data_IF_354628909336
#
_entry.id   IF_354628909336
#
_cell.length_a   1.000
_cell.length_b   1.000
_cell.length_c   1.000
_cell.angle_alpha   90.00
_cell.angle_beta   90.00
_cell.angle_gamma   90.00
#
_symmetry.space_group_name_H-M   'P 1'
#
loop_
_entity.id
_entity.type
_entity.pdbx_description
1 polymer ?
#
# COMPACT_ATOMS: atom_id res chain seq x y z
N UNK A 1 -5.82 -38.42 -53.63
CA UNK A 1 -4.97 -39.78 -53.59
C UNK A 1 -3.99 -39.29 -52.42
N UNK A 2 -4.21 -40.27 -51.25
CA UNK A 2 -3.55 -39.81 -50.07
C UNK A 2 -2.16 -40.48 -50.15
N UNK A 3 -1.68 -39.07 -49.64
CA UNK A 3 -0.12 -38.49 -49.25
C UNK A 3 -0.11 -39.65 -47.78
N UNK A 4 0.25 -40.59 -48.16
CA UNK A 4 0.11 -41.29 -46.51
C UNK A 4 0.95 -41.82 -45.86
N UNK A 5 1.33 -40.58 -44.80
CA UNK A 5 2.18 -40.11 -43.63
C UNK A 5 1.47 -41.82 -42.98
N UNK A 6 1.98 -42.35 -42.32
CA UNK A 6 1.39 -43.34 -41.48
C UNK A 6 2.39 -43.37 -40.45
N UNK A 7 1.79 -42.79 -39.21
CA UNK A 7 2.68 -42.57 -37.76
C UNK A 7 2.33 -44.08 -36.84
N UNK A 8 3.66 -44.24 -36.83
CA UNK A 8 3.35 -45.82 -35.94
C UNK A 8 4.39 -45.27 -34.53
N UNK A 9 3.68 -45.56 -33.50
CA UNK A 9 3.58 -45.50 -31.72
C UNK A 9 4.55 -46.74 -31.50
N UNK A 10 5.66 -46.01 -30.87
CA UNK A 10 6.89 -47.31 -29.82
C UNK A 10 6.66 -46.63 -28.71
N UNK A 11 7.02 -47.10 -27.82
CA UNK A 11 7.57 -47.36 -26.32
C UNK A 11 8.22 -46.16 -25.82
N UNK A 12 8.71 -45.22 -26.77
CA UNK A 12 9.72 -44.20 -26.24
C UNK A 12 9.93 -43.26 -27.71
N UNK A 13 8.56 -42.42 -28.21
CA UNK A 13 8.61 -41.69 -29.44
C UNK A 13 7.59 -42.37 -30.24
N UNK A 14 7.41 -40.98 -31.39
CA UNK A 14 7.09 -41.35 -32.86
C UNK A 14 8.01 -41.00 -33.84
N UNK A 15 7.24 -41.90 -34.81
CA UNK A 15 8.44 -41.56 -35.76
C UNK A 15 7.63 -41.09 -37.11
N UNK A 16 7.62 -40.10 -37.58
CA UNK A 16 7.25 -39.64 -38.90
C UNK A 16 8.33 -39.91 -40.25
N UNK A 17 7.88 -40.61 -41.23
CA UNK A 17 8.58 -41.31 -42.53
C UNK A 17 7.94 -40.70 -43.84
N UNK A 18 8.61 -39.69 -44.25
CA UNK A 18 8.29 -39.08 -45.57
C UNK A 18 9.20 -38.66 -46.47
N UNK A 19 9.14 -38.68 -47.78
CA UNK A 19 10.45 -39.10 -48.65
C UNK A 19 9.39 -37.73 -49.32
N UNK A 20 10.17 -36.46 -49.54
CA UNK A 20 10.10 -35.30 -49.95
C UNK A 20 11.71 -34.48 -50.25
N UNK A 21 12.32 -34.42 -51.18
CA UNK A 21 13.37 -33.87 -51.91
C UNK A 21 13.60 -32.30 -51.68
N UNK A 22 13.93 -31.82 -50.29
CA UNK A 22 14.27 -30.44 -50.76
C UNK A 22 14.78 -29.79 -49.12
N UNK A 23 14.67 -30.81 -47.96
CA UNK A 23 15.29 -30.33 -46.29
C UNK A 23 15.94 -31.48 -45.74
N UNK A 24 17.58 -30.89 -45.92
CA UNK A 24 18.58 -31.29 -45.11
C UNK A 24 18.50 -31.87 -43.48
N UNK A 25 17.50 -32.19 -42.85
CA UNK A 25 16.71 -31.98 -41.29
C UNK A 25 17.07 -33.71 -41.55
N UNK A 26 17.42 -34.12 -40.96
CA UNK A 26 17.38 -35.79 -41.32
C UNK A 26 17.02 -35.71 -39.03
N UNK A 27 15.69 -36.15 -39.26
CA UNK A 27 14.85 -36.14 -38.10
C UNK A 27 14.86 -37.54 -37.48
N UNK A 28 15.69 -38.78 -37.98
CA UNK A 28 15.84 -40.12 -37.84
C UNK A 28 16.30 -40.76 -36.52
N UNK A 29 17.39 -39.72 -36.34
CA UNK A 29 18.42 -39.82 -35.29
C UNK A 29 17.16 -39.22 -33.71
N UNK A 30 17.36 -40.24 -33.11
CA UNK A 30 17.25 -40.01 -31.93
C UNK A 30 17.93 -39.15 -30.61
N UNK A 31 17.39 -38.45 -30.33
CA UNK A 31 18.29 -37.74 -29.32
C UNK A 31 18.53 -37.79 -27.93
N UNK A 32 19.91 -39.23 -27.91
CA UNK A 32 20.62 -39.17 -26.89
C UNK A 32 21.63 -38.01 -26.55
N UNK A 33 21.16 -37.02 -25.04
CA UNK A 33 21.91 -36.41 -24.86
C UNK A 33 22.33 -36.73 -23.12
N UNK A 34 23.36 -36.56 -22.85
CA UNK A 34 23.60 -36.96 -21.78
C UNK A 34 23.61 -36.01 -20.35
N UNK A 35 23.07 -34.90 -20.72
CA UNK A 35 23.50 -33.62 -20.27
C UNK A 35 22.50 -33.08 -19.12
N UNK A 36 22.43 -32.27 -18.16
CA UNK A 36 21.20 -32.13 -17.42
C UNK A 36 20.09 -31.27 -18.21
N UNK A 37 18.91 -31.51 -17.30
CA UNK A 37 17.90 -31.40 -18.27
C UNK A 37 18.02 -29.25 -18.23
N UNK A 38 18.39 -29.15 -17.54
CA UNK A 38 18.18 -27.29 -17.46
C UNK A 38 19.27 -26.92 -19.31
N UNK A 39 20.22 -27.31 -19.29
CA UNK A 39 21.34 -27.08 -20.23
C UNK A 39 20.63 -27.50 -21.90
N UNK A 40 19.96 -28.72 -21.52
CA UNK A 40 19.61 -29.21 -23.13
C UNK A 40 17.85 -28.27 -23.65
N UNK A 41 17.61 -27.30 -22.74
CA UNK A 41 16.55 -26.29 -23.14
C UNK A 41 17.08 -25.18 -23.48
N UNK A 42 18.08 -24.66 -22.68
CA UNK A 42 18.61 -23.05 -23.36
C UNK A 42 18.89 -23.42 -25.07
N UNK A 43 19.74 -24.85 -24.97
CA UNK A 43 20.26 -25.23 -26.43
C UNK A 43 19.02 -25.49 -27.42
N UNK A 44 17.95 -25.86 -27.20
CA UNK A 44 16.59 -25.73 -27.94
C UNK A 44 16.07 -24.36 -28.44
N UNK A 45 16.16 -23.43 -27.43
CA UNK A 45 16.24 -22.08 -27.86
C UNK A 45 17.19 -21.34 -28.78
N UNK A 46 18.51 -21.74 -28.50
CA UNK A 46 19.69 -21.13 -29.06
C UNK A 46 19.43 -21.75 -30.93
N UNK A 47 18.63 -22.97 -31.00
CA UNK A 47 18.69 -23.77 -32.28
C UNK A 47 17.19 -23.38 -32.90
N UNK A 48 16.25 -22.41 -32.30
CA UNK A 48 14.92 -22.24 -32.81
C UNK A 48 13.95 -23.24 -33.03
N UNK A 49 14.55 -24.70 -32.60
CA UNK A 49 13.37 -25.68 -32.67
C UNK A 49 12.04 -25.78 -31.93
N UNK A 50 10.76 -25.84 -32.60
CA UNK A 50 9.56 -25.23 -31.89
C UNK A 50 9.01 -26.59 -30.58
N UNK A 51 8.59 -26.39 -29.46
CA UNK A 51 8.40 -27.35 -28.71
C UNK A 51 6.41 -27.86 -29.20
N UNK A 52 7.01 -28.39 -30.14
CA UNK A 52 5.41 -29.47 -30.51
C UNK A 52 5.32 -30.76 -29.99
N UNK A 53 6.53 -31.37 -29.21
CA UNK A 53 6.60 -32.66 -28.93
C UNK A 53 7.09 -32.15 -27.22
N UNK A 54 6.07 -32.35 -26.43
CA UNK A 54 6.23 -31.99 -24.96
C UNK A 54 5.75 -33.69 -24.24
N UNK A 55 6.18 -34.79 -24.15
CA UNK A 55 6.08 -35.74 -23.40
C UNK A 55 4.59 -35.60 -22.35
N UNK A 56 3.77 -36.66 -22.40
CA UNK A 56 2.76 -37.03 -21.53
C UNK A 56 3.37 -37.20 -19.64
N UNK A 57 3.08 -35.76 -18.91
CA UNK A 57 3.91 -35.61 -17.87
C UNK A 57 4.61 -35.08 -17.68
N UNK A 58 5.51 -34.07 -18.73
CA UNK A 58 6.00 -33.13 -18.98
C UNK A 58 5.90 -31.71 -19.09
N UNK A 59 5.90 -30.33 -18.14
CA UNK A 59 5.91 -29.46 -17.81
C UNK A 59 7.10 -28.54 -18.88
N UNK A 60 7.05 -27.96 -20.11
CA UNK A 60 7.73 -26.98 -20.32
C UNK A 60 8.01 -25.55 -19.31
N UNK A 61 9.52 -25.23 -19.24
CA UNK A 61 10.01 -24.34 -18.39
C UNK A 61 9.24 -22.93 -18.91
N UNK A 62 7.77 -22.75 -18.58
CA UNK A 62 6.93 -21.45 -19.15
C UNK A 62 5.31 -21.93 -19.40
N UNK A 63 5.60 -22.96 -19.18
CA UNK A 63 3.25 -23.47 -18.21
C UNK A 63 3.63 -23.76 -16.91
N UNK A 64 4.40 -23.32 -15.92
CA UNK A 64 3.87 -23.55 -14.58
C UNK A 64 2.94 -22.69 -14.58
N UNK A 65 1.82 -22.83 -14.00
CA UNK A 65 0.79 -22.23 -13.61
C UNK A 65 0.93 -21.21 -12.51
N UNK A 66 0.43 -19.95 -12.92
CA UNK A 66 0.89 -18.93 -11.87
C UNK A 66 0.12 -19.22 -10.58
N UNK A 67 -0.42 -19.80 -10.31
CA UNK A 67 -1.13 -20.48 -8.77
C UNK A 67 0.29 -21.47 -8.28
N UNK A 68 0.95 -22.02 -8.84
CA UNK A 68 2.19 -22.67 -8.33
C UNK A 68 3.12 -21.67 -8.29
N UNK A 69 3.53 -21.12 -9.32
CA UNK A 69 4.30 -19.86 -8.92
C UNK A 69 4.22 -18.97 -7.43
N UNK A 70 3.14 -18.88 -7.42
CA UNK A 70 2.26 -18.17 -6.30
C UNK A 70 3.01 -18.78 -4.81
N UNK A 71 2.57 -20.17 -5.15
CA UNK A 71 3.00 -21.14 -4.09
C UNK A 71 4.24 -21.11 -3.64
N UNK A 72 5.16 -21.30 -4.68
CA UNK A 72 6.75 -21.30 -4.66
C UNK A 72 7.01 -20.15 -4.06
N UNK A 73 7.06 -18.90 -4.80
CA UNK A 73 7.24 -17.73 -4.06
C UNK A 73 6.77 -17.40 -2.70
N UNK A 74 5.74 -18.19 -2.14
CA UNK A 74 5.17 -18.07 -1.22
C UNK A 74 5.87 -19.13 0.09
N UNK A 75 6.29 -20.24 -0.13
CA UNK A 75 6.75 -21.23 0.71
C UNK A 75 8.73 -20.58 0.62
N UNK A 76 9.03 -20.13 -0.21
CA UNK A 76 10.30 -19.45 -0.22
C UNK A 76 10.28 -18.40 0.74
N UNK A 77 9.69 -17.01 0.78
CA UNK A 77 9.29 -16.13 1.27
C UNK A 77 9.44 -17.01 2.76
N UNK A 78 8.13 -18.16 3.12
CA UNK A 78 8.37 -18.79 4.37
C UNK A 78 9.74 -19.36 5.11
N UNK A 79 10.45 -19.76 4.24
CA UNK A 79 11.69 -20.34 4.49
C UNK A 79 12.65 -19.59 4.55
N UNK A 80 12.87 -17.98 4.12
CA UNK A 80 13.46 -17.10 4.73
C UNK A 80 13.34 -15.93 6.24
N UNK A 81 11.84 -16.78 6.34
CA UNK A 81 11.04 -16.11 7.85
C UNK A 81 10.92 -14.34 7.29
N UNK A 82 10.40 -14.35 5.89
CA UNK A 82 9.96 -12.82 5.34
C UNK A 82 8.79 -13.09 5.21
N UNK A 83 8.00 -12.21 6.66
CA UNK A 83 6.27 -12.06 6.38
C UNK A 83 6.10 -10.58 5.60
N UNK A 84 4.77 -10.33 5.72
CA UNK A 84 4.47 -9.61 5.52
C UNK A 84 5.13 -7.82 5.82
N UNK A 85 5.68 -7.22 4.45
CA UNK A 85 5.92 -5.18 5.22
C UNK A 85 4.92 -5.00 5.62
N UNK A 86 4.73 -4.27 6.64
CA UNK A 86 4.78 -3.03 7.18
C UNK A 86 5.68 -1.67 7.22
N UNK A 87 4.90 -0.31 6.70
CA UNK A 87 5.84 0.25 6.86
C UNK A 87 6.36 0.60 8.66
N UNK A 88 7.64 0.50 9.03
CA UNK A 88 7.90 0.88 10.40
C UNK A 88 7.53 2.32 11.36
N UNK A 89 7.37 2.47 12.13
CA UNK A 89 7.27 4.33 12.84
C UNK A 89 7.80 4.02 14.15
N UNK A 90 8.87 2.74 14.46
CA UNK A 90 9.19 2.47 15.25
C UNK A 90 8.44 1.64 16.69
N UNK A 91 8.63 2.49 17.98
CA UNK A 91 7.86 1.10 19.43
C UNK A 91 5.97 1.45 19.43
N UNK A 92 5.63 2.97 18.90
CA UNK A 92 4.89 3.68 19.77
C UNK A 92 3.38 3.35 18.93
N UNK A 93 3.35 2.32 18.16
CA UNK A 93 2.26 2.43 17.10
C UNK A 93 2.76 0.65 16.24
N UNK A 94 2.88 -0.38 17.30
CA UNK A 94 3.16 -1.88 17.21
C UNK A 94 1.94 -1.84 16.33
N UNK A 95 1.88 -3.16 14.96
CA UNK A 95 1.00 -3.72 14.79
C UNK A 95 -0.23 -2.87 13.48
N UNK A 96 -0.29 -1.59 13.80
CA UNK A 96 -1.06 -0.95 12.52
C UNK A 96 -0.49 -1.27 11.00
N UNK A 97 -1.62 -2.05 10.50
CA UNK A 97 -1.26 -2.38 9.60
C UNK A 97 -1.82 -1.50 8.12
N UNK A 98 -0.42 -0.39 7.95
CA UNK A 98 -0.18 0.16 6.84
C UNK A 98 0.81 -0.37 6.11
N UNK A 99 0.82 -0.56 5.39
CA UNK A 99 1.90 -1.15 4.24
C UNK A 99 1.77 -1.42 2.42
N UNK A 100 2.82 -1.39 1.71
CA UNK A 100 2.47 -2.18 0.38
C UNK A 100 1.20 -2.95 0.05
N UNK A 101 0.60 -2.47 -0.62
CA UNK A 101 -0.53 -3.49 -1.44
C UNK A 101 -1.93 -3.56 -0.43
N UNK A 102 -1.94 -2.30 0.73
CA UNK A 102 -2.75 -1.84 1.78
C UNK A 102 -3.66 -1.01 1.76
N UNK A 103 -4.69 -0.39 1.89
CA UNK A 103 -5.29 0.56 1.84
C UNK A 103 -5.92 0.61 3.54
N UNK A 104 -5.18 1.48 4.20
CA UNK A 104 -5.49 2.13 5.40
C UNK A 104 -6.26 3.13 5.95
N UNK A 105 -7.31 2.92 6.73
CA UNK A 105 -8.47 4.44 6.86
C UNK A 105 -8.61 4.60 7.81
N UNK A 106 -7.80 6.01 8.24
CA UNK A 106 -7.89 6.92 9.72
C UNK A 106 -8.94 7.35 9.72
N UNK A 107 -9.69 7.22 10.61
CA UNK A 107 -11.44 8.39 10.38
C UNK A 107 -11.34 8.59 12.28
N UNK A 108 -11.67 10.01 11.97
CA UNK A 108 -11.91 10.96 13.35
C UNK A 108 -13.15 11.63 13.35
N UNK A 109 -13.41 12.28 14.31
CA UNK A 109 -14.84 13.49 14.25
C UNK A 109 -13.51 15.34 13.77
N UNK A 110 -14.11 15.95 12.98
CA UNK A 110 -13.23 17.51 13.08
C UNK A 110 -12.36 17.73 14.52
N UNK A 111 -11.37 17.93 14.54
CA UNK A 111 -10.60 18.36 15.62
C UNK A 111 -9.83 16.99 16.31
N UNK A 112 -9.93 16.32 16.26
CA UNK A 112 -9.79 15.18 17.05
C UNK A 112 -8.13 14.57 16.44
N UNK A 113 -7.60 15.65 15.70
CA UNK A 113 -6.12 15.18 15.26
C UNK A 113 -5.66 14.49 14.39
N UNK A 114 -6.77 14.23 13.54
CA UNK A 114 -6.39 12.60 12.13
C UNK A 114 -5.21 13.23 11.44
N UNK A 115 -5.74 14.50 10.77
CA UNK A 115 -4.35 15.09 10.06
C UNK A 115 -2.98 15.03 10.82
N UNK A 116 -3.24 15.36 11.93
CA UNK A 116 -1.75 14.97 12.91
C UNK A 116 -0.94 13.86 12.99
N UNK A 117 -2.26 12.68 13.65
CA UNK A 117 -1.93 11.44 13.50
C UNK A 117 -1.18 10.53 12.27
N UNK A 118 -2.00 11.17 10.79
CA UNK A 118 -1.61 10.76 9.69
C UNK A 118 0.18 10.99 9.58
N UNK A 119 0.25 12.59 9.47
CA UNK A 119 1.39 13.27 9.06
C UNK A 119 2.75 12.65 9.77
N UNK A 120 2.39 12.70 11.58
CA UNK A 120 3.28 11.98 12.20
C UNK A 120 3.66 10.71 12.04
N UNK A 121 2.48 9.58 11.63
CA UNK A 121 2.86 8.23 10.91
C UNK A 121 3.77 8.40 10.16
N UNK A 122 3.51 9.00 9.16
CA UNK A 122 4.42 9.66 8.12
C UNK A 122 5.95 9.93 7.96
N UNK A 123 6.05 10.88 9.25
CA UNK A 123 7.42 11.20 9.71
C UNK A 123 7.98 9.81 10.22
N UNK A 124 7.65 9.16 11.14
CA UNK A 124 8.20 8.24 12.10
C UNK A 124 8.15 7.26 10.45
N UNK A 125 7.84 6.84 9.93
CA UNK A 125 8.13 6.20 8.65
C UNK A 125 9.23 6.23 8.04
N UNK A 126 9.35 7.40 7.72
CA UNK A 126 10.57 8.38 6.73
C UNK A 126 11.71 8.46 7.81
N UNK A 127 11.84 8.67 9.05
CA UNK A 127 12.68 8.52 9.73
C UNK A 127 13.38 6.50 10.00
N UNK A 128 12.71 5.80 9.59
CA UNK A 128 12.82 4.13 10.14
C UNK A 128 12.55 3.68 8.63
N UNK A 129 12.94 4.39 7.26
CA UNK A 129 12.94 3.58 6.14
C UNK A 129 13.17 4.51 5.63
N UNK A 130 14.17 4.48 5.16
CA UNK A 130 15.40 5.46 4.14
C UNK A 130 15.34 5.46 2.55
N UNK A 131 14.32 3.88 2.38
CA UNK A 131 13.98 3.93 1.06
C UNK A 131 13.01 4.47 0.25
N UNK A 132 11.62 4.59 1.58
CA UNK A 132 10.35 4.69 0.92
C UNK A 132 10.22 6.20 0.67
N UNK A 133 9.34 6.73 -0.48
CA UNK A 133 9.09 8.28 -0.49
C UNK A 133 7.50 7.92 -0.78
N UNK A 134 7.20 9.28 0.12
CA UNK A 134 6.13 9.72 0.36
C UNK A 134 5.29 10.96 -0.08
N UNK A 135 3.88 10.38 -0.53
CA UNK A 135 3.42 11.43 -1.57
C UNK A 135 1.95 12.10 -0.66
N UNK A 136 2.02 13.09 -0.33
CA UNK A 136 1.07 13.55 0.53
C UNK A 136 0.12 14.62 -0.60
N UNK A 137 -1.36 13.75 -0.28
CA UNK A 137 -2.13 14.79 -0.82
C UNK A 137 -3.04 15.59 0.35
N UNK A 138 -2.78 16.58 0.68
CA UNK A 138 -3.26 17.24 1.68
C UNK A 138 -3.90 18.35 1.02
N UNK A 139 -5.07 18.41 1.38
CA UNK A 139 -6.31 19.16 0.44
C UNK A 139 -6.97 20.35 1.41
N UNK A 140 -6.46 20.40 2.97
CA UNK A 140 -6.81 21.24 3.99
C UNK A 140 -5.24 21.78 4.37
N UNK A 141 -4.84 21.50 4.55
CA UNK A 141 -3.75 21.75 5.02
C UNK A 141 -2.49 22.02 4.62
N UNK A 142 -1.86 23.22 4.54
CA UNK A 142 -0.39 23.42 4.11
C UNK A 142 0.48 22.78 4.76
N UNK A 143 1.62 22.55 3.79
CA UNK A 143 2.70 21.89 4.29
C UNK A 143 3.51 22.73 5.17
N UNK A 144 3.61 23.36 5.06
CA UNK A 144 4.29 24.61 6.44
C UNK A 144 3.82 24.33 7.38
N UNK A 145 2.45 24.22 7.61
CA UNK A 145 1.71 24.00 8.36
C UNK A 145 2.14 22.84 9.25
N UNK A 146 2.26 21.59 8.52
CA UNK A 146 2.68 20.37 9.18
C UNK A 146 3.61 20.31 9.52
N UNK A 147 4.77 20.41 8.82
CA UNK A 147 6.00 20.93 9.20
C UNK A 147 6.32 21.92 10.70
N UNK A 148 5.45 22.34 10.70
CA UNK A 148 5.90 23.54 12.10
C UNK A 148 5.06 22.11 13.08
N UNK A 149 3.83 21.27 12.94
CA UNK A 149 3.27 20.40 14.06
C UNK A 149 4.35 19.57 14.31
N UNK A 150 5.50 18.91 13.43
CA UNK A 150 6.25 18.14 13.60
C UNK A 150 7.78 19.01 14.10
N UNK A 151 7.82 19.96 13.88
CA UNK A 151 8.95 20.87 14.85
C UNK A 151 8.56 20.99 16.61
N UNK A 152 7.13 21.03 16.08
CA UNK A 152 6.65 21.33 17.51
C UNK A 152 6.63 20.30 18.33
N UNK A 153 6.39 18.97 17.86
CA UNK A 153 6.56 17.73 18.22
C UNK A 153 7.98 17.40 18.96
N UNK A 154 8.80 17.48 18.10
CA UNK A 154 10.43 17.11 18.22
C UNK A 154 10.72 17.95 19.06
N UNK A 155 10.97 19.74 19.28
CA UNK A 155 11.11 20.24 19.94
C UNK A 155 11.05 20.61 20.93
N UNK A 156 9.88 20.20 21.43
CA UNK A 156 8.89 20.96 22.83
C UNK A 156 8.58 21.88 22.72
N UNK A 157 8.88 22.71 21.64
CA UNK A 157 8.36 24.17 21.98
C UNK A 157 7.08 24.61 21.32
N UNK A 158 6.11 25.59 22.46
CA UNK A 158 4.79 25.48 22.19
C UNK A 158 4.80 25.74 20.70
N UNK A 159 3.73 25.33 19.59
CA UNK A 159 3.07 25.89 18.92
C UNK A 159 2.60 27.35 18.45
N UNK A 160 2.11 27.89 19.89
CA UNK A 160 1.95 29.30 19.74
C UNK A 160 3.36 29.85 19.78
N UNK A 161 4.61 29.56 20.14
CA UNK A 161 5.64 30.34 19.60
C UNK A 161 6.36 30.36 18.40
N UNK A 162 6.17 29.24 17.79
CA UNK A 162 6.99 29.13 16.43
C UNK A 162 5.62 29.97 15.68
N UNK A 163 4.38 29.57 16.13
CA UNK A 163 3.32 30.31 15.17
C UNK A 163 3.53 31.89 14.58
N UNK A 164 4.14 32.73 16.10
CA UNK A 164 3.83 33.91 16.02
C UNK A 164 5.84 34.51 15.84
N UNK A 165 6.55 33.41 15.76
CA UNK A 165 7.82 33.33 15.82
C UNK A 165 8.11 34.51 16.70
N UNK A 166 7.47 33.98 18.21
CA UNK A 166 8.15 34.88 19.91
C UNK A 166 8.52 33.49 20.22
N UNK A 167 9.81 33.32 20.02
CA UNK A 167 10.89 31.89 20.50
C UNK A 167 11.98 32.36 21.13
N UNK A 168 12.32 32.01 22.37
CA UNK A 168 13.37 32.48 22.94
C UNK A 168 15.14 32.20 22.58
N UNK A 169 16.21 32.50 22.40
CA UNK A 169 17.40 31.74 21.51
C UNK A 169 17.66 30.64 21.65
N UNK A 170 17.00 29.83 23.43
CA UNK A 170 17.00 28.66 23.37
C UNK A 170 16.32 27.63 22.64
N UNK A 171 14.89 28.15 22.47
CA UNK A 171 13.88 27.60 21.56
C UNK A 171 14.17 27.68 19.70
N UNK A 172 15.18 28.51 20.20
CA UNK A 172 14.93 28.40 18.74
C UNK A 172 16.12 27.88 17.87
N UNK A 173 16.96 27.12 19.25
CA UNK A 173 18.10 26.26 18.51
C UNK A 173 17.57 25.40 18.97
N UNK A 174 16.74 24.68 19.85
CA UNK A 174 15.51 23.88 19.88
C UNK A 174 15.01 22.98 18.47
N UNK A 175 14.11 24.03 17.59
CA UNK A 175 14.10 24.07 16.25
C UNK A 175 14.56 23.84 15.64
N UNK A 176 15.52 24.36 15.57
CA UNK A 176 16.92 24.28 14.30
C UNK A 176 17.59 22.83 14.45
N UNK A 177 17.97 22.17 15.48
CA UNK A 177 18.56 21.26 15.73
C UNK A 177 17.47 19.86 15.05
N UNK A 178 16.00 20.30 15.60
CA UNK A 178 14.88 19.48 15.22
C UNK A 178 14.28 19.63 13.43
N UNK A 179 14.87 20.56 13.04
CA UNK A 179 15.07 20.85 11.79
C UNK A 179 15.88 19.93 10.72
N UNK A 180 17.47 20.04 11.64
CA UNK A 180 18.29 19.55 11.11
C UNK A 180 17.95 17.58 10.52
N UNK A 181 17.50 17.64 11.81
CA UNK A 181 17.09 15.91 11.79
C UNK A 181 16.28 15.60 11.02
N UNK A 182 15.10 16.30 10.43
CA UNK A 182 13.74 15.93 9.53
C UNK A 182 14.95 16.16 8.16
N UNK A 183 15.24 17.23 8.12
CA UNK A 183 16.34 17.82 6.57
C UNK A 183 16.92 16.72 5.93
N UNK A 184 17.48 15.46 6.08
CA UNK A 184 17.68 14.21 4.81
C UNK A 184 16.55 13.94 4.17
N UNK A 185 15.42 13.76 4.80
CA UNK A 185 14.39 13.11 3.83
C UNK A 185 13.17 13.61 3.34
N UNK A 186 13.10 14.96 3.45
CA UNK A 186 12.03 16.21 3.15
C UNK A 186 12.29 16.06 1.88
N UNK A 187 13.36 15.80 1.39
CA UNK A 187 12.98 15.46 -0.56
C UNK A 187 12.31 14.07 -1.09
N UNK A 188 12.05 13.12 0.08
CA UNK A 188 12.00 12.34 -0.39
C UNK A 188 9.71 12.26 -0.08
N UNK A 189 9.38 13.59 0.44
CA UNK A 189 8.20 14.01 0.33
C UNK A 189 7.66 14.97 -0.61
N UNK A 190 6.58 14.27 -1.51
CA UNK A 190 5.99 14.86 -2.55
C UNK A 190 4.87 15.35 -2.16
N UNK A 191 4.77 16.52 -2.30
CA UNK A 191 3.37 17.13 -1.67
C UNK A 191 2.79 17.40 -3.22
N UNK A 192 1.62 16.80 -2.95
CA UNK A 192 0.77 17.31 -4.40
C UNK A 192 -0.22 18.89 -4.37
N UNK A 193 0.54 19.44 -4.74
CA UNK A 193 0.34 21.24 -5.83
C UNK A 193 -1.83 20.84 -5.70
N UNK A 194 -2.11 22.14 -5.14
CA UNK A 194 -3.60 21.90 -5.45
C UNK A 194 -3.89 22.19 -7.03
N UNK A 195 -4.91 21.87 -8.12
CA UNK A 195 -6.05 21.95 -7.10
C UNK A 195 -6.43 20.28 -6.91
N UNK A 196 -7.31 20.13 -6.07
CA UNK A 196 -7.07 19.03 -5.46
C UNK A 196 -8.58 17.95 -6.13
N UNK A 197 -8.43 16.59 -7.06
CA UNK A 197 -9.48 16.19 -7.56
C UNK A 197 -8.56 14.60 -7.92
N UNK A 198 -9.41 13.67 -8.28
CA UNK A 198 -9.61 12.09 -8.84
C UNK A 198 -7.99 12.49 -10.01
N UNK A 199 -8.67 13.52 -10.74
CA UNK A 199 -7.28 13.25 -11.72
C UNK A 199 -6.26 13.63 -11.43
N UNK A 200 -6.39 14.64 -10.96
CA UNK A 200 -4.55 15.52 -9.93
C UNK A 200 -3.97 13.89 -9.32
N UNK A 201 -4.92 13.76 -8.71
CA UNK A 201 -4.38 12.36 -7.53
C UNK A 201 -3.73 11.45 -8.51
N UNK A 202 -4.60 10.47 -9.94
CA UNK A 202 -3.85 9.57 -10.86
C UNK A 202 -2.55 10.43 -11.41
N UNK A 203 -2.44 11.64 -11.86
CA UNK A 203 -1.62 12.28 -12.42
C UNK A 203 -0.20 12.00 -11.26
N UNK A 204 -0.41 12.65 -10.40
CA UNK A 204 0.57 12.81 -8.84
C UNK A 204 1.18 11.50 -8.23
N UNK A 205 0.47 10.06 -8.72
CA UNK A 205 0.84 8.86 -8.51
C UNK A 205 1.41 8.46 -9.54
N UNK A 206 1.54 8.86 -11.02
CA UNK A 206 2.17 7.89 -12.06
C UNK A 206 3.49 7.38 -11.94
N UNK A 207 3.51 6.44 -12.40
CA UNK A 207 4.98 5.86 -12.27
C UNK A 207 6.16 6.00 -11.24
N UNK A 208 5.31 5.79 -10.19
CA UNK A 208 5.88 5.56 -8.46
C UNK A 208 5.06 4.69 -8.10
N UNK A 209 5.87 3.97 -6.76
CA UNK A 209 5.55 3.31 -5.54
C UNK A 209 6.30 4.26 -4.36
N UNK A 210 5.35 3.71 -3.23
CA UNK A 210 5.54 4.19 -1.89
C UNK A 210 4.36 4.45 -1.05
N UNK A 211 4.51 5.23 -0.03
CA UNK A 211 3.19 5.69 0.60
C UNK A 211 2.61 6.59 0.46
N UNK A 212 1.28 6.76 -0.01
CA UNK A 212 0.19 7.74 -0.67
C UNK A 212 -0.42 7.89 0.83
N UNK A 213 -0.05 9.65 1.88
CA UNK A 213 -0.90 9.99 2.03
C UNK A 213 -2.23 10.78 1.81
N UNK A 214 -3.19 10.18 2.01
CA UNK A 214 -4.46 11.05 1.35
C UNK A 214 -5.18 11.83 2.68
N UNK A 215 -5.37 13.21 2.42
CA UNK A 215 -6.22 14.05 3.95
C UNK A 215 -7.19 14.91 3.21
N UNK A 216 -8.35 14.81 3.11
CA UNK A 216 -9.17 13.96 3.41
C UNK A 216 -10.23 12.72 2.10
N UNK A 217 -10.17 12.09 2.03
CA UNK A 217 -11.06 10.81 1.07
C UNK A 217 -11.95 11.86 0.24
N UNK A 218 -12.99 13.05 0.85
CA UNK A 218 -14.34 13.48 0.25
C UNK A 218 -13.83 14.43 -0.44
N UNK A 219 -12.51 14.87 -0.06
CA UNK A 219 -12.55 16.22 -1.20
C UNK A 219 -11.75 15.58 -2.66
N UNK A 220 -11.27 14.84 -2.87
CA UNK A 220 -10.99 13.85 -4.35
C UNK A 220 -11.63 13.36 -4.92
N UNK A 221 -12.88 13.46 -4.12
CA UNK A 221 -14.25 12.89 -4.78
C UNK A 221 -15.08 13.21 -6.37
N UNK A 222 -14.68 12.95 -7.33
CA UNK A 222 -15.84 13.75 -8.22
C UNK A 222 -17.01 14.25 -8.60
N UNK A 223 -17.78 15.10 -9.25
CA UNK A 223 -19.15 15.25 -9.14
C UNK A 223 -19.86 15.65 -8.24
N UNK A 224 -21.34 15.42 -8.41
CA UNK A 224 -22.22 16.37 -7.42
C UNK A 224 -22.44 15.42 -6.53
N UNK A 225 -22.75 13.89 -6.86
CA UNK A 225 -23.02 13.07 -5.70
C UNK A 225 -21.72 12.55 -5.46
N UNK A 226 -21.66 13.23 -3.70
CA UNK A 226 -20.27 12.73 -3.00
C UNK A 226 -20.34 11.52 -3.03
N UNK A 227 -21.27 10.73 -2.87
CA UNK A 227 -20.93 9.03 -2.67
C UNK A 227 -20.66 8.17 -3.45
N UNK A 228 -21.10 8.38 -5.04
CA UNK A 228 -20.69 8.20 -6.13
C UNK A 228 -19.18 8.59 -6.49
N UNK A 229 -18.93 9.85 -5.65
CA UNK A 229 -17.19 10.47 -6.00
C UNK A 229 -16.60 9.31 -5.11
N UNK A 230 -16.63 9.20 -3.99
CA UNK A 230 -16.05 8.56 -3.24
C UNK A 230 -15.75 7.17 -3.56
N UNK A 231 -16.86 6.80 -3.94
CA UNK A 231 -16.99 5.13 -4.68
C UNK A 231 -15.52 5.16 -5.67
N UNK A 232 -15.54 5.86 -6.29
CA UNK A 232 -14.69 6.21 -7.61
C UNK A 232 -13.35 6.29 -7.13
N UNK A 233 -13.11 6.97 -5.84
CA UNK A 233 -11.95 7.49 -5.29
C UNK A 233 -11.34 5.99 -4.82
N UNK A 234 -12.20 5.49 -4.11
CA UNK A 234 -12.14 4.23 -3.26
C UNK A 234 -11.16 2.64 -4.30
N UNK A 235 -12.02 2.85 -5.54
CA UNK A 235 -11.28 2.17 -6.69
C UNK A 235 -10.01 2.76 -7.13
N UNK A 236 -9.99 3.89 -7.30
CA UNK A 236 -8.88 4.26 -7.83
C UNK A 236 -7.26 3.94 -6.80
N UNK A 237 -7.62 4.02 -5.63
CA UNK A 237 -6.88 3.89 -4.35
C UNK A 237 -6.84 2.25 -4.26
N UNK A 238 -7.54 1.32 -4.62
CA UNK A 238 -7.37 0.26 -4.66
C UNK A 238 -6.70 -0.16 -5.72
N UNK A 239 -6.52 -0.06 -7.30
CA UNK A 239 -5.87 0.08 -8.39
C UNK A 239 -4.59 0.65 -7.39
N UNK A 240 -4.06 1.31 -7.08
CA UNK A 240 -3.00 1.94 -6.76
C UNK A 240 -2.40 0.72 -5.56
N UNK A 241 -3.08 0.39 -5.06
CA UNK A 241 -2.44 -0.53 -3.71
C UNK A 241 -2.41 -1.85 -4.48
N UNK A 242 -2.94 -2.58 -5.36
CA UNK A 242 -2.35 -3.64 -6.32
C UNK A 242 -1.51 -3.51 -7.16
N UNK A 243 -0.86 -2.02 -7.17
CA UNK A 243 0.54 -1.61 -8.26
C UNK A 243 1.45 -2.04 -6.78
N UNK A 244 1.30 -2.09 -5.62
CA UNK A 244 2.87 -2.03 -4.99
C UNK A 244 2.35 -0.76 -3.70
N UNK A 245 1.14 -0.05 -3.69
CA UNK A 245 1.12 1.19 -2.88
C UNK A 245 0.69 1.20 -1.95
N UNK A 246 1.22 1.03 -0.36
CA UNK A 246 0.65 1.73 0.50
C UNK A 246 -0.12 3.07 0.74
N UNK A 247 -1.51 2.85 1.07
CA UNK A 247 -2.69 3.91 1.03
C UNK A 247 -2.74 4.03 2.71
N UNK A 248 -2.51 5.23 3.15
CA UNK A 248 -3.17 5.94 4.55
C UNK A 248 -3.92 7.04 4.28
N UNK A 249 -5.18 6.52 4.02
CA UNK A 249 -6.73 7.89 3.92
C UNK A 249 -7.32 7.95 5.12
N UNK A 250 -7.37 9.26 5.50
CA UNK A 250 -8.01 9.99 6.40
C UNK A 250 -9.37 10.50 5.79
N UNK A 251 -10.39 9.64 6.60
CA UNK A 251 -11.92 9.93 6.51
C UNK A 251 -12.78 10.36 7.32
N UNK A 252 -13.39 11.74 7.09
CA UNK A 252 -14.76 12.35 8.06
C UNK A 252 -15.53 11.19 8.33
N UNK A 253 -15.73 11.72 9.27
CA UNK A 253 -17.11 11.14 10.03
C UNK A 253 -18.15 11.87 10.19
N UNK A 254 -19.05 11.15 9.83
CA UNK A 254 -20.71 11.86 9.97
C UNK A 254 -20.93 12.21 11.82
N UNK A 255 -21.92 13.19 11.93
CA UNK A 255 -22.82 13.63 13.33
C UNK A 255 -23.15 12.24 13.39
N UNK A 256 -23.25 11.88 14.56
CA UNK A 256 -24.43 10.48 15.39
C UNK A 256 -25.63 11.53 16.07
N UNK A 257 -26.46 11.09 15.73
CA UNK A 257 -28.14 11.33 16.10
C UNK A 257 -28.26 10.31 17.61
N UNK A 258 -28.54 11.39 18.49
CA UNK A 258 -28.34 10.57 20.08
C UNK A 258 -29.56 11.19 20.49
N UNK A 259 -29.90 10.83 21.29
CA UNK A 259 -31.24 11.24 22.23
C UNK A 259 -32.00 12.52 22.75
N UNK A 260 -30.35 13.48 23.01
CA UNK A 260 -30.15 14.53 23.24
C UNK A 260 -29.68 15.41 22.26
N UNK A 261 -29.92 15.75 21.07
CA UNK A 261 -29.31 16.06 19.85
C UNK A 261 -28.62 15.29 18.68
N UNK A 262 -28.11 16.28 17.87
CA UNK A 262 -26.57 15.73 17.16
C UNK A 262 -25.26 15.96 17.41
N UNK A 263 -24.39 15.13 18.37
CA UNK A 263 -23.16 15.12 18.76
C UNK A 263 -22.13 14.47 18.26
N UNK A 264 -20.42 14.75 18.29
CA UNK A 264 -19.74 14.00 17.77
C UNK A 264 -19.49 13.48 19.04
N UNK A 265 -20.11 12.00 19.48
CA UNK A 265 -19.41 10.96 20.69
C UNK A 265 -18.84 10.17 20.38
N UNK A 266 -17.54 10.84 20.36
CA UNK A 266 -16.06 9.73 19.57
C UNK A 266 -16.27 8.74 20.51
N UNK A 267 -16.20 8.83 21.54
CA UNK A 267 -16.16 7.03 22.31
C UNK A 267 -17.22 6.13 21.89
N UNK A 268 -18.46 6.43 20.31
CA UNK A 268 -19.22 5.54 20.07
C UNK A 268 -19.43 5.80 18.45
N UNK A 269 -17.90 5.86 18.06
CA UNK A 269 -17.37 6.21 16.17
C UNK A 269 -17.71 4.63 15.79
N UNK A 270 -18.30 4.14 15.04
CA UNK A 270 -18.24 2.88 14.79
C UNK A 270 -17.82 3.18 13.06
N UNK A 271 -17.70 2.13 12.47
CA UNK A 271 -17.65 1.99 10.83
C UNK A 271 -18.72 2.92 10.31
N UNK A 272 -19.94 2.40 10.80
CA UNK A 272 -20.85 3.03 10.31
C UNK A 272 -21.14 4.79 10.40
N UNK A 273 -20.38 5.10 11.43
CA UNK A 273 -20.49 6.41 11.40
C UNK A 273 -18.94 6.99 9.78
N UNK A 274 -18.38 6.75 9.28
CA UNK A 274 -17.90 6.79 7.82
C UNK A 274 -18.78 7.31 7.27
N UNK A 275 -18.41 8.87 6.19
CA UNK A 275 -19.29 9.79 5.54
C UNK A 275 -19.10 8.73 4.20
N UNK A 276 -20.15 7.85 3.64
CA UNK A 276 -20.83 7.00 2.79
C UNK A 276 -19.63 6.39 2.47
N UNK A 277 -20.00 5.36 3.59
CA UNK A 277 -19.33 4.19 4.30
C UNK A 277 -18.82 2.88 3.65
N UNK A 278 -19.85 2.59 2.60
CA UNK A 278 -20.61 1.44 1.86
C UNK A 278 -19.33 0.71 1.05
N UNK A 279 -18.16 1.79 0.16
CA UNK A 279 -17.08 1.52 -0.54
C UNK A 279 -16.15 1.55 0.76
N UNK A 280 -16.00 2.60 1.42
CA UNK A 280 -14.75 2.45 2.03
C UNK A 280 -14.53 1.54 2.69
N UNK A 281 -15.59 0.91 3.60
CA UNK A 281 -16.08 -0.46 4.37
C UNK A 281 -15.07 -1.67 3.70
N UNK A 282 -15.92 -1.60 2.41
CA UNK A 282 -15.87 -2.52 1.26
C UNK A 282 -14.09 -3.05 1.18
N UNK A 283 -13.57 -1.77 0.62
CA UNK A 283 -12.31 -1.56 -0.20
C UNK A 283 -10.76 -1.35 0.85
N UNK A 284 -11.28 -0.71 2.11
CA UNK A 284 -9.67 -0.70 2.92
C UNK A 284 -9.41 -2.30 3.62
N UNK A 285 -8.32 -2.21 3.77
CA UNK A 285 -7.78 -3.41 4.51
C UNK A 285 -8.08 -3.37 5.93
N UNK A 286 -7.71 -2.42 6.35
CA UNK A 286 -7.74 -2.16 7.95
C UNK A 286 -8.48 -0.23 7.76
N UNK A 287 -9.13 -0.79 9.12
CA UNK A 287 -9.77 0.70 9.44
C UNK A 287 -9.57 1.17 11.24
N UNK A 288 -9.40 2.27 11.00
CA UNK A 288 -9.08 2.78 12.29
C UNK A 288 -9.76 4.09 12.63
N UNK A 289 -10.44 4.08 14.28
CA UNK A 289 -10.94 5.20 14.35
C UNK A 289 -10.45 5.81 15.89
N UNK A 290 -10.04 6.88 15.52
CA UNK A 290 -9.57 7.85 16.24
C UNK A 290 -10.88 8.41 17.55
N UNK A 291 -10.84 7.57 18.90
CA UNK A 291 -11.87 8.61 19.36
C UNK A 291 -11.16 8.87 21.33
N UNK A 292 -12.17 9.20 21.46
CA UNK A 292 -11.66 10.10 23.28
C UNK A 292 -11.86 9.21 23.81
N UNK A 293 -11.00 8.81 25.19
CA UNK A 293 -11.27 7.75 26.10
C UNK A 293 -11.58 8.35 27.22
N UNK A 294 -12.54 9.48 27.21
CA UNK A 294 -13.22 10.54 28.35
C UNK A 294 -13.36 11.59 28.79
N UNK A 295 -13.60 12.19 29.47
CA UNK A 295 -13.18 13.65 30.15
C UNK A 295 -11.81 13.63 30.12
N UNK A 296 -11.36 14.90 30.06
CA UNK A 296 -9.98 15.17 30.86
C UNK A 296 -10.54 15.72 31.88
N UNK A 297 -9.82 14.96 32.62
CA UNK A 297 -9.13 15.82 33.83
C UNK A 297 -9.09 17.25 33.71
N UNK A 298 -9.70 17.83 35.14
CA UNK A 298 -9.21 19.66 34.68
C UNK A 298 -7.79 19.92 34.84
N UNK A 299 -6.85 18.52 35.84
CA UNK A 299 -5.58 18.57 35.87
C UNK A 299 -4.79 17.99 34.85
N UNK A 300 -5.36 17.60 33.69
CA UNK A 300 -4.71 16.93 32.28
C UNK A 300 -4.61 17.68 31.65
N UNK A 301 -3.41 18.15 31.19
CA UNK A 301 -3.56 19.02 29.93
C UNK A 301 -3.57 18.41 28.57
N UNK A 302 -3.25 17.18 28.70
CA UNK A 302 -2.98 15.94 27.71
C UNK A 302 -4.64 15.10 27.43
N UNK A 303 -4.61 14.50 26.49
CA UNK A 303 -6.25 14.23 25.92
C UNK A 303 -6.13 12.66 25.41
N UNK A 304 -6.40 12.23 26.28
CA UNK A 304 -6.23 10.75 25.85
C UNK A 304 -7.23 10.09 25.25
N UNK A 305 -6.28 9.49 24.06
CA UNK A 305 -7.49 9.23 22.93
C UNK A 305 -7.13 7.43 22.64
N UNK A 306 -7.89 6.73 21.98
CA UNK A 306 -7.57 5.42 21.43
C UNK A 306 -8.08 5.26 19.75
N UNK A 307 -7.13 4.63 19.57
CA UNK A 307 -7.09 4.33 17.98
C UNK A 307 -7.73 3.20 17.79
N UNK A 308 -9.17 2.88 17.92
CA UNK A 308 -9.69 1.77 17.76
C UNK A 308 -9.57 1.44 16.40
N UNK A 309 -9.27 -0.26 16.54
CA UNK A 309 -9.26 -0.74 15.13
C UNK A 309 -10.50 -1.58 14.82
N UNK A 310 -11.48 -0.95 14.29
CA UNK A 310 -12.73 -1.19 13.67
C UNK A 310 -12.64 -2.26 12.61
N UNK A 311 -11.53 -2.15 11.88
CA UNK A 311 -11.37 -3.67 11.19
C UNK A 311 -10.26 -3.68 10.58
N UNK A 312 -10.03 -5.32 10.47
CA UNK A 312 -8.32 -5.64 9.83
C UNK A 312 -8.43 -6.98 9.03
N UNK A 313 -8.07 -7.12 7.45
CA UNK A 313 -8.71 -8.23 7.16
C UNK A 313 -7.46 -9.21 7.16
N UNK A 314 -6.15 -8.47 7.54
CA UNK A 314 -4.72 -9.74 8.15
C UNK A 314 -4.46 -9.78 9.22
N UNK A 315 -5.49 -10.26 10.05
CA UNK A 315 -5.52 -10.69 11.13
C UNK A 315 -6.08 -9.85 12.78
N UNK A 316 -5.85 -9.92 13.70
CA UNK A 316 -6.19 -9.47 15.15
C UNK A 316 -7.08 -7.93 14.79
N UNK A 317 -7.39 -7.46 15.65
CA UNK A 317 -8.33 -6.31 15.59
C UNK A 317 -7.41 -5.58 17.00
N UNK A 318 -6.46 -4.90 16.94
CA UNK A 318 -5.46 -4.38 17.50
C UNK A 318 -6.05 -2.72 18.11
N UNK A 319 -6.31 -2.36 19.08
CA UNK A 319 -6.43 -1.08 19.60
C UNK A 319 -5.23 -0.48 20.26
N UNK A 320 -4.63 0.97 20.12
CA UNK A 320 -3.70 1.63 19.93
C UNK A 320 -4.10 2.91 21.21
N UNK A 321 -3.86 2.76 22.61
CA UNK A 321 -3.87 3.55 23.20
C UNK A 321 -2.84 4.62 23.21
N UNK A 322 -3.48 5.78 22.99
CA UNK A 322 -2.45 7.34 22.67
C UNK A 322 -2.54 8.28 23.96
N UNK A 323 -1.39 8.84 24.08
CA UNK A 323 -1.79 9.78 25.27
C UNK A 323 -0.93 10.97 24.28
#
# INVERSE_FOLDING_TARGET
MDAGFALVPHEWGVEVVGQGEGNSWDFSQPLFDDFAPEDVLERYRVLGIAPSQVPEGFTLPGEVSESVQCLDSLLDRLRRKEGDYLYPTGDWIDGFECGPNKITIVAAPPGFGKTTFAMQYVFDVLDHDSEITVFVANAETSFDVLLGRELTRRSGVPAKALRFADLTPSQMQAVEDAADDIRPYLDRIEVMPGPFGLGDLQSFTEGRCGLLLLDYLQLFAPGDDARVGVNQVMRSLRQLANQGWGVLAVSAVTRGRNKNGSSYESNQLSMASLKESGEIEFMADSIYLLRDEGPVDDNDKVRKVDLHCGKNRHGERVSHDLV
#
